data_IF_556166240792
#
_entry.id   IF_556166240792
#
_cell.length_a   1.000
_cell.length_b   1.000
_cell.length_c   1.000
_cell.angle_alpha   90.00
_cell.angle_beta   90.00
_cell.angle_gamma   90.00
#
_symmetry.space_group_name_H-M   'P 1'
#
loop_
_entity.id
_entity.type
_entity.pdbx_description
1 polymer ?
#
# COMPACT_ATOMS: atom_id res chain seq x y z
N UNK A 1 17.77 10.89 6.93
CA UNK A 1 16.73 10.94 8.38
C UNK A 1 16.51 12.41 8.08
N UNK A 2 14.80 12.99 8.06
CA UNK A 2 14.31 13.89 7.85
C UNK A 2 13.89 14.25 8.62
N UNK A 3 13.59 15.54 8.76
CA UNK A 3 12.78 16.77 10.15
C UNK A 3 11.57 16.35 10.42
N UNK A 4 11.03 15.16 10.09
CA UNK A 4 9.52 14.82 9.89
C UNK A 4 8.89 13.41 11.16
N UNK A 5 10.74 13.42 11.74
CA UNK A 5 10.86 12.15 12.98
C UNK A 5 10.93 12.59 13.90
N UNK A 6 11.28 13.75 13.94
CA UNK A 6 11.29 14.81 15.20
C UNK A 6 10.00 15.47 16.05
N UNK A 7 9.09 15.79 15.16
CA UNK A 7 8.21 16.33 15.85
C UNK A 7 6.86 15.30 16.26
N UNK A 8 6.96 14.20 15.41
CA UNK A 8 6.10 12.96 15.99
C UNK A 8 6.48 12.49 17.25
N UNK A 9 7.89 12.64 17.85
CA UNK A 9 7.99 12.48 19.06
C UNK A 9 8.05 13.43 20.29
N UNK A 10 8.24 14.37 19.93
CA UNK A 10 7.60 15.32 21.05
C UNK A 10 6.17 15.51 21.17
N UNK A 11 5.16 14.84 20.67
CA UNK A 11 4.14 15.30 21.05
C UNK A 11 3.66 13.80 22.28
N UNK A 12 3.95 12.94 21.91
CA UNK A 12 3.66 11.99 22.75
C UNK A 12 4.33 11.76 23.92
N UNK A 13 5.57 12.45 24.28
CA UNK A 13 5.94 13.01 25.63
C UNK A 13 4.84 13.68 26.60
N UNK A 14 4.10 14.67 26.01
CA UNK A 14 3.08 15.83 26.81
C UNK A 14 2.14 15.04 26.60
N UNK A 15 1.41 13.69 26.27
CA UNK A 15 0.31 12.86 26.92
C UNK A 15 0.60 11.99 27.80
N UNK A 16 2.07 11.69 28.36
CA UNK A 16 1.86 10.96 29.27
C UNK A 16 1.95 11.69 30.64
N UNK A 17 2.73 12.78 31.06
CA UNK A 17 2.77 13.57 31.84
C UNK A 17 1.56 14.32 32.40
N UNK A 18 0.63 14.22 31.45
CA UNK A 18 -1.31 14.45 32.54
C UNK A 18 -1.70 13.28 32.86
N UNK A 19 -1.44 12.11 33.30
CA UNK A 19 -2.00 11.11 33.73
C UNK A 19 -1.51 10.91 34.73
N UNK A 20 -0.48 10.99 35.37
CA UNK A 20 0.74 10.44 36.09
C UNK A 20 0.03 11.26 37.75
N UNK A 21 -0.74 12.37 37.81
CA UNK A 21 -0.79 13.77 38.73
C UNK A 21 -2.36 13.43 39.15
N UNK A 22 -3.50 12.12 38.39
CA UNK A 22 -4.25 12.16 39.09
C UNK A 22 -4.37 10.79 40.23
N UNK A 23 -3.72 10.26 40.49
CA UNK A 23 -3.50 9.55 41.33
C UNK A 23 -3.11 9.10 42.79
N UNK A 24 -2.86 10.18 42.99
CA UNK A 24 -1.59 10.80 44.57
C UNK A 24 -3.32 11.55 45.44
N UNK A 25 -3.95 11.34 44.96
CA UNK A 25 -4.81 12.54 46.22
C UNK A 25 -6.37 11.69 47.22
N UNK A 26 -6.11 10.46 46.83
CA UNK A 26 -6.77 9.59 47.84
C UNK A 26 -6.68 9.10 48.80
N UNK A 27 -5.40 9.42 49.96
CA UNK A 27 -5.58 8.62 51.14
C UNK A 27 -5.16 9.79 52.13
N UNK A 28 -6.31 10.02 52.70
CA UNK A 28 -6.47 11.21 53.72
C UNK A 28 -7.39 11.71 54.12
N UNK A 29 -9.02 10.85 54.55
CA UNK A 29 -10.00 11.92 55.82
C UNK A 29 -9.70 10.63 56.70
N UNK A 30 -9.54 10.98 57.72
CA UNK A 30 -10.06 10.65 59.29
C UNK A 30 -11.13 11.30 59.63
N UNK A 31 -12.02 10.55 59.76
CA UNK A 31 -13.76 11.29 60.57
C UNK A 31 -13.50 10.79 61.84
N UNK A 32 -13.29 11.43 63.00
CA UNK A 32 -13.41 11.72 64.62
C UNK A 32 -14.50 11.88 63.93
N UNK A 33 -16.26 10.83 65.11
CA UNK A 33 -16.90 10.90 65.67
C UNK A 33 -17.03 11.19 66.92
N UNK A 34 -17.71 12.46 67.67
CA UNK A 34 -18.02 12.75 69.37
C UNK A 34 -18.36 11.39 70.05
N UNK A 35 -17.89 11.22 70.95
CA UNK A 35 -18.42 10.38 72.41
C UNK A 35 -19.80 10.66 73.21
N UNK A 36 -20.82 10.61 72.60
CA UNK A 36 -21.73 10.78 73.95
C UNK A 36 -23.05 10.19 73.49
N UNK A 37 -23.60 8.89 74.65
CA UNK A 37 -24.48 7.99 74.96
C UNK A 37 -24.11 6.56 74.57
N UNK A 38 -23.51 5.93 74.91
CA UNK A 38 -23.86 4.59 75.11
C UNK A 38 -22.96 3.84 76.45
N UNK A 39 -24.53 3.45 77.00
CA UNK A 39 -24.63 2.63 77.78
C UNK A 39 -23.46 2.06 78.38
N UNK A 40 -23.42 2.12 80.25
CA UNK A 40 -22.43 1.34 80.89
C UNK A 40 -22.93 -0.18 80.42
N UNK A 41 -23.57 -0.81 80.31
CA UNK A 41 -24.06 -2.38 80.55
C UNK A 41 -23.43 -2.60 79.11
N UNK A 42 -23.65 -2.03 78.04
CA UNK A 42 -23.12 -2.26 76.72
C UNK A 42 -21.54 -2.60 76.80
N UNK A 43 -21.15 -1.74 77.30
CA UNK A 43 -19.69 -1.48 77.43
C UNK A 43 -18.54 -3.05 78.18
N UNK A 44 -19.85 -3.80 79.26
CA UNK A 44 -18.98 -4.91 79.78
C UNK A 44 -19.23 -5.67 79.06
N UNK A 45 -19.68 -6.22 78.20
CA UNK A 45 -20.60 -7.56 77.30
C UNK A 45 -19.24 -6.93 76.18
N UNK A 46 -19.11 -6.22 75.27
CA UNK A 46 -18.16 -5.86 74.41
C UNK A 46 -17.07 -5.65 74.57
N UNK A 47 -16.53 -5.38 76.05
CA UNK A 47 -15.00 -5.82 76.60
C UNK A 47 -15.03 -7.23 76.73
N UNK A 48 -16.04 -8.20 77.16
CA UNK A 48 -15.52 -9.49 77.09
C UNK A 48 -15.36 -10.34 76.03
N UNK A 49 -16.30 -9.66 74.58
CA UNK A 49 -16.31 -10.39 73.67
C UNK A 49 -15.25 -10.14 72.57
N UNK A 50 -14.09 -8.42 72.96
CA UNK A 50 -13.46 -7.81 72.25
C UNK A 50 -12.16 -9.01 73.03
N UNK A 51 -12.22 -9.03 73.80
CA UNK A 51 -11.28 -10.04 75.02
C UNK A 51 -10.88 -11.33 74.39
N UNK A 52 -12.00 -11.85 73.88
CA UNK A 52 -12.13 -13.21 72.97
C UNK A 52 -11.30 -13.40 72.09
N UNK A 53 -11.82 -12.33 71.40
CA UNK A 53 -11.76 -12.26 69.91
C UNK A 53 -10.21 -11.68 69.89
N UNK A 54 -9.55 -11.13 70.75
CA UNK A 54 -7.88 -10.73 70.99
C UNK A 54 -7.48 -12.09 70.85
N UNK A 55 -8.11 -12.88 72.04
CA UNK A 55 -7.14 -13.90 72.48
C UNK A 55 -7.26 -15.01 71.57
N UNK A 56 -8.43 -15.34 70.74
CA UNK A 56 -8.60 -16.43 69.62
C UNK A 56 -7.79 -15.65 68.19
N UNK A 57 -7.63 -14.44 67.91
CA UNK A 57 -6.39 -13.65 67.36
C UNK A 57 -5.24 -14.00 67.37
N UNK A 58 -4.97 -14.12 68.73
CA UNK A 58 -3.12 -14.26 69.49
C UNK A 58 -2.95 -15.86 69.35
N UNK A 59 -4.00 -16.75 69.84
CA UNK A 59 -4.14 -18.02 69.34
C UNK A 59 -3.88 -18.44 67.90
N UNK A 60 -4.18 -17.80 66.69
CA UNK A 60 -4.52 -17.95 65.72
C UNK A 60 -3.09 -17.53 64.94
N UNK A 61 -2.52 -16.34 65.26
CA UNK A 61 -1.50 -15.97 65.40
C UNK A 61 -0.71 -16.96 65.61
N UNK A 62 -0.42 -17.05 66.67
CA UNK A 62 0.61 -17.93 67.81
C UNK A 62 0.56 -19.18 66.93
N UNK A 63 -0.55 -20.16 66.31
CA UNK A 63 -0.75 -20.95 65.89
C UNK A 63 0.23 -20.78 63.99
N UNK A 64 -0.22 -20.00 63.63
CA UNK A 64 0.05 -19.75 62.67
C UNK A 64 2.14 -19.85 62.20
N UNK A 65 2.63 -18.88 63.65
CA UNK A 65 3.26 -18.46 63.47
C UNK A 65 4.66 -20.08 63.97
N UNK A 66 4.18 -20.90 64.80
CA UNK A 66 4.42 -21.89 64.92
C UNK A 66 4.26 -23.25 63.49
N UNK A 67 3.04 -23.30 62.90
CA UNK A 67 2.97 -24.14 61.54
C UNK A 67 3.79 -23.50 60.91
N UNK A 68 4.17 -21.90 60.51
CA UNK A 68 4.82 -21.57 59.42
C UNK A 68 6.48 -22.10 59.91
N UNK A 69 6.89 -21.67 61.61
CA UNK A 69 8.66 -21.89 62.16
C UNK A 69 8.71 -23.83 61.52
N UNK A 70 7.54 -24.79 61.75
CA UNK A 70 7.86 -26.19 61.55
C UNK A 70 7.38 -26.39 60.25
N UNK A 71 6.93 -25.74 59.54
CA UNK A 71 7.02 -25.34 57.94
C UNK A 71 8.26 -24.91 57.66
N UNK A 72 9.13 -24.03 58.13
CA UNK A 72 10.45 -23.75 57.97
C UNK A 72 11.48 -24.31 57.90
N UNK A 73 11.40 -24.84 59.37
CA UNK A 73 12.07 -25.80 59.84
C UNK A 73 11.98 -27.28 58.94
N UNK A 74 10.87 -27.76 58.27
CA UNK A 74 11.09 -29.03 57.89
C UNK A 74 11.25 -28.76 56.56
N UNK A 75 11.32 -27.74 55.57
CA UNK A 75 11.66 -27.23 54.91
C UNK A 75 13.32 -27.13 54.85
N UNK A 76 13.90 -26.87 55.93
CA UNK A 76 15.42 -26.68 55.90
C UNK A 76 16.02 -27.66 56.17
N UNK A 77 15.36 -29.33 56.45
CA UNK A 77 15.57 -30.54 56.71
C UNK A 77 15.62 -31.40 55.21
N UNK A 78 14.88 -30.84 54.48
CA UNK A 78 14.41 -31.06 53.16
C UNK A 78 15.50 -30.66 51.90
N UNK A 79 16.02 -30.06 52.02
CA UNK A 79 16.93 -29.48 51.17
C UNK A 79 17.82 -30.22 50.54
N UNK A 80 18.04 -29.94 49.75
CA UNK A 80 19.18 -30.77 49.28
C UNK A 80 19.34 -29.84 47.47
N UNK A 81 20.76 -29.42 47.50
CA UNK A 81 21.66 -28.66 46.51
C UNK A 81 21.10 -29.86 44.79
N UNK A 82 21.05 -28.92 43.84
CA UNK A 82 20.29 -29.70 42.78
C UNK A 82 22.16 -29.49 42.07
N UNK A 83 22.37 -30.92 41.85
CA UNK A 83 23.98 -31.32 41.14
C UNK A 83 24.30 -30.39 39.62
N UNK A 84 23.12 -30.36 38.84
CA UNK A 84 23.06 -29.19 37.80
C UNK A 84 23.49 -28.31 37.94
N UNK A 85 23.66 -27.58 39.09
CA UNK A 85 24.40 -26.07 39.24
C UNK A 85 25.72 -26.75 39.02
N UNK A 86 26.16 -25.86 38.46
CA UNK A 86 27.91 -25.79 38.05
C UNK A 86 28.81 -25.51 39.09
N UNK A 87 28.16 -25.01 40.40
CA UNK A 87 29.08 -25.05 41.46
C UNK A 87 29.36 -26.27 41.99
N UNK A 88 28.02 -26.66 42.28
CA UNK A 88 27.45 -28.21 43.14
C UNK A 88 28.11 -29.48 42.27
N UNK A 89 28.27 -29.47 41.29
CA UNK A 89 28.64 -30.51 39.81
C UNK A 89 30.20 -30.56 40.46
N UNK A 90 30.51 -29.30 40.41
CA UNK A 90 32.35 -29.16 40.63
C UNK A 90 32.90 -29.83 42.09
N UNK A 91 31.76 -29.62 43.44
CA UNK A 91 32.00 -29.80 44.78
C UNK A 91 31.88 -31.31 44.16
N UNK A 92 31.25 -31.75 43.64
CA UNK A 92 30.55 -32.97 43.60
C UNK A 92 31.67 -33.91 43.18
N UNK A 93 32.24 -33.15 42.44
CA UNK A 93 33.66 -33.74 41.24
C UNK A 93 34.78 -34.54 41.89
N UNK A 94 35.32 -33.27 43.27
CA UNK A 94 36.28 -33.39 44.00
C UNK A 94 36.19 -34.41 44.64
N UNK A 95 35.30 -35.46 44.92
CA UNK A 95 35.37 -36.86 45.44
C UNK A 95 35.74 -37.77 44.14
N UNK A 96 36.90 -38.27 44.86
CA UNK A 96 37.33 -39.13 43.97
C UNK A 96 36.51 -40.37 43.31
N UNK A 97 36.16 -40.78 44.17
CA UNK A 97 35.25 -42.40 44.21
C UNK A 97 34.14 -41.69 43.15
N UNK A 98 33.37 -40.70 43.89
CA UNK A 98 32.37 -39.90 42.51
C UNK A 98 32.64 -40.08 41.20
N UNK A 99 33.87 -38.94 41.11
CA UNK A 99 34.49 -38.31 40.06
C UNK A 99 34.97 -39.66 39.25
N UNK A 100 35.49 -41.09 39.60
CA UNK A 100 36.03 -42.61 39.29
C UNK A 100 34.55 -42.77 38.82
N UNK A 101 33.83 -43.08 39.72
CA UNK A 101 32.45 -44.24 39.30
C UNK A 101 31.75 -43.40 38.01
N UNK A 102 31.78 -42.07 37.35
CA UNK A 102 31.32 -41.17 36.30
C UNK A 102 32.29 -41.45 35.52
N UNK A 103 33.30 -41.45 35.49
CA UNK A 103 34.41 -41.45 34.24
C UNK A 103 33.99 -42.55 33.80
N UNK A 104 34.13 -43.80 34.78
CA UNK A 104 34.13 -45.02 34.38
C UNK A 104 32.86 -44.87 33.15
N UNK A 105 31.74 -44.84 33.61
CA UNK A 105 30.43 -44.95 32.71
C UNK A 105 30.35 -43.97 31.53
N UNK A 106 31.55 -42.60 31.67
CA UNK A 106 31.77 -42.17 29.98
C UNK A 106 32.30 -42.61 29.32
N UNK A 107 34.08 -43.43 30.00
CA UNK A 107 34.53 -44.06 28.80
C UNK A 107 33.83 -45.73 28.93
N UNK A 108 33.23 -46.25 29.51
CA UNK A 108 32.65 -47.56 29.16
C UNK A 108 34.28 -48.99 29.89
N UNK A 109 34.90 -48.35 31.07
CA UNK A 109 35.95 -49.00 31.46
C UNK A 109 35.03 -49.04 33.06
N UNK A 110 35.83 -50.64 33.42
CA UNK A 110 35.80 -50.79 34.78
C UNK A 110 36.31 -49.35 35.64
N UNK A 111 35.65 -49.01 37.15
CA UNK A 111 36.71 -48.30 37.83
C UNK A 111 37.93 -48.90 38.33
N UNK A 112 38.36 -49.93 38.23
CA UNK A 112 40.18 -50.47 38.15
C UNK A 112 40.80 -50.00 36.92
N UNK A 113 40.08 -50.14 36.28
CA UNK A 113 40.72 -49.61 34.79
C UNK A 113 41.05 -48.06 34.79
N UNK A 114 40.03 -47.27 35.02
CA UNK A 114 40.03 -45.91 35.55
C UNK A 114 40.86 -45.32 36.22
N UNK A 115 41.43 -46.33 37.48
CA UNK A 115 42.93 -45.78 38.49
C UNK A 115 42.35 -45.18 38.89
N UNK A 116 43.66 -44.55 39.45
CA UNK A 116 43.54 -42.64 40.14
C UNK A 116 43.37 -42.05 39.48
N UNK A 117 42.74 -40.93 39.65
CA UNK A 117 42.16 -39.49 39.09
C UNK A 117 42.43 -38.55 39.72
N UNK A 118 43.21 -37.44 39.04
CA UNK A 118 43.99 -36.09 39.19
C UNK A 118 43.21 -34.92 39.01
N UNK A 119 42.52 -33.84 39.99
CA UNK A 119 42.16 -32.66 39.17
C UNK A 119 43.05 -31.94 38.82
N UNK A 120 43.03 -31.59 37.61
CA UNK A 120 44.35 -30.15 37.30
C UNK A 120 44.15 -29.23 37.10
N UNK A 121 44.76 -28.07 37.01
CA UNK A 121 44.57 -26.62 36.80
C UNK A 121 43.58 -26.26 35.89
N UNK A 122 42.16 -25.65 36.12
CA UNK A 122 41.39 -25.53 34.95
C UNK A 122 41.80 -24.34 34.06
N UNK A 123 42.86 -23.52 34.68
CA UNK A 123 43.57 -22.58 33.37
C UNK A 123 44.33 -23.08 32.59
N UNK A 124 44.27 -23.28 31.22
CA UNK A 124 44.57 -24.01 30.33
C UNK A 124 45.57 -22.33 30.09
N UNK A 125 47.30 -23.08 29.98
CA UNK A 125 48.06 -21.82 29.81
C UNK A 125 48.18 -21.29 28.36
N UNK A 126 48.81 -20.07 28.54
CA UNK A 126 48.31 -18.77 27.34
C UNK A 126 49.87 -19.35 26.99
N UNK A 127 50.10 -19.08 25.63
CA UNK A 127 51.44 -18.98 24.65
C UNK A 127 52.31 -17.56 24.29
N UNK A 128 51.13 -17.02 24.13
CA UNK A 128 51.17 -15.64 23.90
C UNK A 128 50.14 -14.88 24.82
N UNK A 129 50.09 -13.23 25.09
CA UNK A 129 48.94 -12.47 25.74
C UNK A 129 47.80 -12.43 24.67
N UNK A 130 47.75 -12.51 23.25
CA UNK A 130 47.28 -12.58 22.27
C UNK A 130 45.81 -13.71 22.46
N UNK A 131 46.59 -14.53 23.26
CA UNK A 131 45.87 -16.38 22.67
C UNK A 131 44.40 -15.95 23.90
N UNK A 132 43.48 -16.32 23.26
CA UNK A 132 42.11 -16.47 23.96
C UNK A 132 42.58 -17.53 25.21
N UNK A 133 41.84 -17.41 26.43
CA UNK A 133 42.50 -18.34 27.64
C UNK A 133 41.19 -19.18 27.32
N UNK A 134 41.39 -20.52 27.78
CA UNK A 134 40.46 -21.35 28.10
C UNK A 134 40.77 -21.47 29.61
N UNK A 135 39.16 -21.89 30.00
CA UNK A 135 38.85 -22.13 31.66
C UNK A 135 38.37 -23.50 31.38
N UNK A 136 38.38 -24.18 31.86
CA UNK A 136 38.19 -26.03 31.64
C UNK A 136 37.04 -25.89 33.41
N UNK A 137 36.06 -25.93 33.18
CA UNK A 137 35.36 -26.84 34.50
C UNK A 137 36.09 -27.59 35.32
N UNK A 138 35.94 -28.79 34.87
CA UNK A 138 36.55 -29.90 35.95
C UNK A 138 37.67 -30.94 34.53
N UNK A 139 38.55 -30.37 34.65
CA UNK A 139 40.15 -30.95 34.38
C UNK A 139 40.54 -32.06 34.84
N UNK A 140 40.30 -33.50 34.43
CA UNK A 140 40.91 -34.44 34.67
C UNK A 140 42.06 -35.49 34.12
N UNK A 141 42.92 -35.33 35.17
CA UNK A 141 43.83 -36.73 34.29
C UNK A 141 43.89 -38.19 35.31
N UNK A 142 44.00 -38.78 34.23
CA UNK A 142 43.51 -40.42 34.11
C UNK A 142 45.09 -40.85 34.90
N UNK A 143 45.29 -41.99 35.25
CA UNK A 143 46.22 -42.42 35.12
C UNK A 143 47.07 -43.19 34.29
N UNK A 144 46.40 -43.54 33.22
CA UNK A 144 46.69 -43.67 32.07
C UNK A 144 47.17 -42.73 31.02
N UNK A 145 47.13 -41.62 31.43
CA UNK A 145 47.48 -40.48 30.59
C UNK A 145 45.93 -39.80 30.00
N UNK A 146 45.14 -40.26 29.68
CA UNK A 146 43.60 -40.01 29.31
C UNK A 146 43.32 -38.51 29.94
N UNK A 147 43.38 -37.10 29.56
CA UNK A 147 42.47 -36.18 29.95
C UNK A 147 41.11 -36.21 29.56
N UNK A 148 40.44 -35.49 31.02
CA UNK A 148 38.85 -35.22 30.45
C UNK A 148 38.83 -33.74 30.88
N UNK A 149 37.89 -32.68 30.12
CA UNK A 149 37.53 -31.51 30.58
C UNK A 149 35.45 -32.36 30.81
N UNK A 150 35.28 -31.66 31.78
CA UNK A 150 33.56 -32.16 31.96
C UNK A 150 32.96 -31.00 32.66
N UNK A 151 32.16 -30.37 31.34
CA UNK A 151 31.72 -29.33 31.44
C UNK A 151 29.71 -29.11 31.92
N UNK A 152 29.41 -28.74 33.27
CA UNK A 152 28.09 -28.86 33.53
C UNK A 152 27.70 -26.89 32.80
N UNK A 153 26.37 -27.14 32.04
CA UNK A 153 25.86 -25.83 31.09
C UNK A 153 24.62 -25.83 31.39
N UNK A 154 23.82 -24.97 32.36
CA UNK A 154 22.79 -25.01 32.62
C UNK A 154 21.95 -23.89 31.47
N UNK A 155 22.96 -22.66 31.51
CA UNK A 155 21.97 -21.53 30.48
C UNK A 155 22.86 -21.92 29.16
N UNK A 156 21.54 -21.73 28.27
CA UNK A 156 21.90 -22.06 26.40
C UNK A 156 23.01 -20.98 26.34
N UNK A 157 23.89 -22.14 25.47
CA UNK A 157 24.91 -21.43 25.18
C UNK A 157 24.37 -21.46 23.47
N UNK A 158 24.76 -20.80 22.46
CA UNK A 158 24.40 -20.99 20.72
C UNK A 158 25.78 -21.75 20.45
N UNK A 159 26.65 -20.87 20.40
CA UNK A 159 28.47 -21.60 20.19
C UNK A 159 28.73 -22.69 20.34
N UNK A 160 28.06 -23.62 20.98
CA UNK A 160 28.60 -25.15 22.29
C UNK A 160 29.30 -25.97 21.38
N UNK A 161 28.96 -25.99 20.11
CA UNK A 161 29.77 -26.97 18.99
C UNK A 161 31.51 -26.03 18.66
N UNK A 162 31.72 -24.97 18.39
CA UNK A 162 32.69 -24.42 18.69
C UNK A 162 33.87 -24.18 19.98
N UNK A 163 32.83 -24.11 20.63
CA UNK A 163 33.67 -24.00 22.71
C UNK A 163 33.89 -25.24 22.57
N UNK A 164 33.39 -26.54 22.34
CA UNK A 164 33.39 -27.51 22.94
C UNK A 164 34.80 -28.22 22.03
N UNK A 165 34.92 -27.79 21.09
CA UNK A 165 36.00 -28.04 20.36
C UNK A 165 37.29 -27.17 20.25
N UNK A 166 37.09 -25.90 20.30
CA UNK A 166 37.79 -25.21 21.25
C UNK A 166 38.66 -25.29 22.88
N UNK A 167 37.90 -25.97 23.83
CA UNK A 167 38.53 -26.57 24.48
C UNK A 167 39.31 -28.14 24.17
N UNK A 168 38.59 -28.57 23.33
CA UNK A 168 39.40 -30.18 23.16
C UNK A 168 40.93 -30.16 22.69
N UNK A 169 40.69 -29.42 21.78
CA UNK A 169 42.20 -28.95 20.73
C UNK A 169 42.73 -28.20 21.64
N UNK A 170 42.52 -27.06 22.19
CA UNK A 170 43.69 -26.79 23.34
C UNK A 170 43.89 -27.27 24.21
N UNK A 171 43.50 -28.41 24.70
CA UNK A 171 43.82 -29.19 26.13
C UNK A 171 44.90 -30.32 25.23
N UNK A 172 44.21 -31.08 23.99
CA UNK A 172 45.19 -32.19 23.29
C UNK A 172 46.32 -31.42 22.98
N UNK A 173 46.50 -29.95 22.40
CA UNK A 173 47.44 -29.62 22.35
C UNK A 173 48.73 -28.58 23.05
N UNK A 174 47.90 -29.00 24.26
CA UNK A 174 48.83 -28.14 25.77
C UNK A 174 49.51 -29.09 26.14
N UNK A 175 49.17 -30.64 25.69
CA UNK A 175 49.84 -31.34 26.49
C UNK A 175 51.51 -31.81 26.19
N UNK A 176 51.88 -31.20 24.77
CA UNK A 176 53.24 -30.87 24.69
C UNK A 176 54.12 -30.05 24.62
N UNK A 177 55.19 -29.85 25.25
CA UNK A 177 55.95 -29.15 24.86
C UNK A 177 57.36 -29.21 23.70
N UNK A 178 57.99 -27.78 24.04
CA UNK A 178 59.41 -27.75 22.48
C UNK A 178 60.17 -29.30 22.74
N UNK A 179 60.58 -29.69 21.61
CA UNK A 179 61.58 -30.74 21.39
C UNK A 179 60.71 -31.93 22.02
N UNK A 180 59.29 -32.32 22.71
CA UNK A 180 58.88 -34.29 22.91
C UNK A 180 58.16 -34.47 21.43
N UNK A 181 58.10 -35.71 21.23
CA UNK A 181 57.89 -36.37 20.44
C UNK A 181 56.14 -36.31 20.49
N UNK A 182 55.77 -36.33 18.98
CA UNK A 182 53.93 -36.27 18.67
C UNK A 182 53.22 -37.61 19.08
N UNK A 183 54.31 -38.64 19.37
CA UNK A 183 54.09 -39.93 19.62
C UNK A 183 53.23 -39.91 21.27
N UNK A 184 53.85 -39.47 21.99
CA UNK A 184 53.43 -39.48 23.45
C UNK A 184 52.00 -38.23 23.77
N UNK A 185 51.16 -37.66 22.70
CA UNK A 185 50.25 -37.15 22.46
C UNK A 185 48.90 -38.63 23.43
N UNK A 186 48.37 -38.17 24.32
CA UNK A 186 47.31 -39.06 24.84
C UNK A 186 46.17 -38.37 24.67
N UNK A 187 44.98 -39.71 24.51
CA UNK A 187 43.51 -39.06 24.41
C UNK A 187 43.23 -38.15 25.36
N UNK A 188 42.36 -37.24 24.49
CA UNK A 188 41.62 -36.05 25.40
C UNK A 188 39.84 -36.00 25.06
N UNK A 189 38.68 -36.02 26.24
CA UNK A 189 37.99 -36.08 26.14
C UNK A 189 37.00 -35.00 26.62
N UNK A 190 35.97 -34.19 25.64
CA UNK A 190 35.47 -33.11 26.35
C UNK A 190 34.08 -33.53 26.17
N UNK A 191 33.34 -33.50 27.34
CA UNK A 191 32.25 -33.80 28.03
C UNK A 191 31.47 -32.49 28.49
N UNK A 192 30.02 -32.69 27.80
CA UNK A 192 29.29 -31.41 28.00
C UNK A 192 27.59 -32.03 28.76
N UNK A 193 27.56 -31.84 29.87
CA UNK A 193 26.51 -32.40 30.68
C UNK A 193 25.31 -30.84 30.09
N UNK A 194 24.51 -31.05 29.80
CA UNK A 194 23.32 -29.61 29.07
C UNK A 194 22.50 -29.95 30.02
N UNK A 195 21.78 -28.95 30.89
CA UNK A 195 20.36 -28.70 31.20
C UNK A 195 19.54 -27.94 30.43
N UNK A 196 19.89 -28.36 29.28
CA UNK A 196 18.88 -27.63 28.12
C UNK A 196 18.93 -28.38 26.38
N UNK A 197 17.90 -28.56 25.93
CA UNK A 197 17.84 -28.59 24.83
C UNK A 197 19.00 -28.00 23.46
N UNK A 198 19.74 -28.52 23.04
CA UNK A 198 20.92 -27.88 22.22
C UNK A 198 20.29 -28.74 20.90
N UNK A 199 20.44 -29.79 20.61
CA UNK A 199 19.97 -30.98 19.28
C UNK A 199 18.47 -30.78 19.13
N UNK A 200 17.75 -29.71 18.10
CA UNK A 200 16.44 -30.11 18.26
C UNK A 200 15.68 -31.03 17.55
N UNK A 201 16.30 -31.36 16.89
CA UNK A 201 15.67 -32.41 15.36
C UNK A 201 15.53 -34.34 15.63
N UNK A 202 16.12 -34.77 17.15
CA UNK A 202 15.43 -35.73 17.43
C UNK A 202 15.32 -35.84 18.99
N UNK A 203 15.64 -37.00 19.65
CA UNK A 203 15.54 -36.89 21.31
C UNK A 203 16.59 -37.46 21.81
N UNK A 204 17.90 -37.83 21.35
CA UNK A 204 19.26 -38.64 21.74
C UNK A 204 19.29 -37.75 22.84
N UNK A 205 19.92 -38.42 23.85
CA UNK A 205 20.19 -37.99 24.96
C UNK A 205 21.95 -37.90 25.40
N UNK A 206 22.18 -39.16 24.66
CA UNK A 206 23.59 -38.91 24.90
C UNK A 206 24.26 -39.47 24.07
N UNK A 207 25.21 -38.50 23.52
CA UNK A 207 26.23 -38.63 21.97
C UNK A 207 27.46 -38.56 22.16
N UNK A 208 28.27 -39.24 21.02
CA UNK A 208 29.37 -39.50 21.33
C UNK A 208 29.94 -38.72 19.47
N UNK A 209 30.71 -38.13 19.38
CA UNK A 209 31.86 -37.20 18.50
C UNK A 209 33.12 -37.63 18.36
N UNK A 210 33.38 -38.46 16.86
CA UNK A 210 34.58 -38.95 16.48
C UNK A 210 35.32 -38.13 15.18
N UNK A 211 36.48 -38.46 14.96
CA UNK A 211 36.66 -38.41 13.90
C UNK A 211 36.87 -39.69 13.12
N UNK A 212 36.45 -39.42 11.58
CA UNK A 212 36.29 -41.10 10.99
C UNK A 212 36.82 -40.26 9.59
N UNK A 213 37.45 -41.16 8.43
CA UNK A 213 37.50 -41.16 7.31
C UNK A 213 36.31 -41.25 6.97
N UNK A 214 35.83 -39.86 5.96
CA UNK A 214 34.43 -40.14 5.10
C UNK A 214 34.58 -40.89 4.38
N UNK A 215 34.99 -41.65 3.26
CA UNK A 215 34.85 -42.12 2.28
C UNK A 215 34.79 -43.87 2.93
N UNK A 216 35.65 -44.06 3.59
CA UNK A 216 35.85 -45.58 4.28
C UNK A 216 34.57 -45.81 5.63
N UNK A 217 34.31 -44.39 6.33
CA UNK A 217 33.71 -44.91 7.77
C UNK A 217 34.66 -44.84 8.81
N UNK A 218 35.72 -45.89 8.33
CA UNK A 218 36.73 -45.72 9.54
C UNK A 218 37.18 -44.75 10.56
N UNK A 219 37.36 -45.49 11.65
CA UNK A 219 37.97 -44.50 12.87
C UNK A 219 39.17 -43.92 12.92
N UNK A 220 39.92 -42.77 12.23
CA UNK A 220 40.85 -41.95 11.99
C UNK A 220 41.66 -41.68 12.82
N UNK A 221 41.24 -41.46 14.19
CA UNK A 221 41.57 -41.67 15.59
C UNK A 221 40.93 -41.57 16.73
N UNK A 222 41.19 -42.37 17.51
CA UNK A 222 39.94 -41.76 19.01
C UNK A 222 40.83 -41.43 20.04
N UNK A 223 42.08 -40.38 19.69
CA UNK A 223 42.68 -39.81 20.83
C UNK A 223 41.85 -38.41 21.13
N UNK A 224 40.87 -37.74 20.41
CA UNK A 224 40.05 -36.74 20.33
C UNK A 224 38.49 -37.01 20.45
N UNK A 225 37.35 -36.94 21.67
CA UNK A 225 36.17 -37.64 21.97
C UNK A 225 35.58 -36.39 22.15
N UNK A 226 34.44 -35.96 21.56
CA UNK A 226 33.45 -34.73 22.28
C UNK A 226 32.18 -35.79 22.72
N UNK A 227 31.84 -35.53 24.19
CA UNK A 227 30.49 -36.63 24.77
C UNK A 227 29.81 -35.15 25.08
N UNK A 228 28.28 -35.59 24.58
CA UNK A 228 27.73 -34.51 24.67
C UNK A 228 26.24 -35.21 25.82
N UNK A 229 25.64 -34.80 26.80
CA UNK A 229 24.45 -35.30 27.51
C UNK A 229 23.31 -34.30 27.58
N UNK A 230 22.37 -34.54 26.76
CA UNK A 230 21.24 -33.83 26.87
C UNK A 230 20.54 -34.45 28.27
N UNK A 231 20.56 -33.49 29.61
CA UNK A 231 19.77 -33.60 30.43
C UNK A 231 18.02 -33.86 30.30
N UNK A 232 17.55 -33.06 29.32
CA UNK A 232 15.87 -32.65 29.25
C UNK A 232 15.14 -33.93 28.39
N UNK A 233 16.52 -34.54 27.72
CA UNK A 233 15.91 -36.12 26.69
C UNK A 233 16.13 -37.19 27.18
N UNK A 234 16.82 -37.12 28.59
CA UNK A 234 16.74 -38.20 29.28
C UNK A 234 15.39 -39.15 29.62
N UNK A 235 15.04 -40.36 29.20
CA UNK A 235 13.96 -41.09 28.55
C UNK A 235 13.38 -41.59 29.99
N UNK A 236 11.96 -41.31 30.29
CA UNK A 236 11.22 -41.93 31.49
C UNK A 236 11.29 -43.05 32.09
N UNK A 237 11.45 -43.66 30.99
CA UNK A 237 11.69 -45.50 31.55
C UNK A 237 13.17 -45.76 31.31
N UNK A 238 13.75 -45.22 31.73
CA UNK A 238 15.09 -46.00 32.13
C UNK A 238 15.03 -46.35 33.86
N UNK A 239 15.16 -47.94 34.06
CA UNK A 239 14.68 -48.60 35.26
C UNK A 239 16.69 -49.33 35.67
N UNK A 240 16.92 -48.94 34.88
CA UNK A 240 18.55 -49.83 35.54
C UNK A 240 19.03 -48.80 36.17
N UNK A 241 20.06 -49.01 37.45
CA UNK A 241 20.36 -48.76 38.66
C UNK A 241 21.97 -48.00 38.39
N UNK A 242 22.48 -48.95 37.08
CA UNK A 242 24.06 -48.66 36.47
C UNK A 242 23.70 -47.96 35.08
N UNK A 243 25.09 -47.44 34.38
CA UNK A 243 25.15 -47.01 33.35
C UNK A 243 24.98 -45.11 33.24
N UNK A 244 25.56 -44.32 32.29
CA UNK A 244 25.88 -43.21 32.03
C UNK A 244 24.02 -42.20 32.45
N UNK A 245 23.14 -42.97 31.86
CA UNK A 245 21.94 -42.84 32.29
C UNK A 245 21.29 -42.24 33.20
N UNK A 246 21.81 -43.21 33.95
CA UNK A 246 21.65 -42.91 35.86
C UNK A 246 22.36 -41.99 36.76
N UNK A 247 23.48 -42.09 36.13
CA UNK A 247 24.79 -40.74 36.59
C UNK A 247 23.59 -39.27 35.63
N UNK A 248 23.27 -38.81 34.32
CA UNK A 248 22.17 -38.48 33.93
C UNK A 248 21.08 -37.62 34.60
N UNK A 249 20.43 -38.83 35.35
CA UNK A 249 19.34 -38.77 36.32
C UNK A 249 19.68 -37.92 37.61
N UNK A 250 20.78 -38.82 38.22
CA UNK A 250 21.31 -38.27 39.19
C UNK A 250 21.58 -36.78 39.18
N UNK A 251 22.53 -36.38 37.58
CA UNK A 251 22.46 -34.57 37.82
C UNK A 251 21.29 -33.83 37.34
N UNK A 252 20.75 -34.30 36.68
CA UNK A 252 18.90 -33.71 36.63
C UNK A 252 18.83 -33.36 37.72
N UNK A 253 18.93 -33.92 39.10
CA UNK A 253 18.46 -33.75 40.11
C UNK A 253 16.96 -34.05 40.26
N UNK A 254 16.48 -33.58 41.64
CA UNK A 254 15.08 -34.00 41.87
C UNK A 254 14.80 -33.53 43.81
N UNK A 255 13.75 -34.86 43.84
CA UNK A 255 13.66 -34.64 45.50
C UNK A 255 14.48 -35.50 45.81
N UNK A 256 15.04 -34.94 47.37
CA UNK A 256 15.82 -35.79 48.15
C UNK A 256 15.41 -38.04 48.46
N UNK A 257 14.28 -37.85 48.22
CA UNK A 257 13.78 -39.28 48.00
C UNK A 257 13.96 -39.97 46.84
N UNK A 258 13.77 -39.52 45.71
CA UNK A 258 14.31 -39.78 44.20
C UNK A 258 15.86 -40.04 44.20
N UNK A 259 16.46 -38.91 45.24
CA UNK A 259 17.90 -39.16 44.72
C UNK A 259 18.31 -40.41 45.34
N UNK A 260 18.12 -40.35 46.12
CA UNK A 260 18.31 -41.75 47.26
C UNK A 260 17.79 -42.97 46.81
N UNK A 261 16.52 -43.15 45.90
CA UNK A 261 16.15 -44.58 45.66
C UNK A 261 16.91 -44.38 44.35
N UNK A 262 17.52 -43.43 43.40
CA UNK A 262 18.06 -44.01 41.98
C UNK A 262 19.82 -43.84 42.16
N UNK A 263 19.96 -43.77 44.05
CA UNK A 263 21.70 -43.84 43.69
C UNK A 263 21.41 -45.64 44.04
N UNK A 264 20.65 -46.31 44.75
CA UNK A 264 20.53 -47.61 45.14
C UNK A 264 21.24 -48.68 44.56
N UNK A 265 21.93 -49.55 45.01
CA UNK A 265 22.31 -50.47 44.34
C UNK A 265 23.82 -50.15 43.52
N UNK A 266 24.14 -49.17 43.29
CA UNK A 266 25.23 -48.60 42.71
C UNK A 266 26.30 -47.92 43.72
N UNK A 267 27.47 -48.07 44.06
CA UNK A 267 27.83 -47.63 45.30
C UNK A 267 28.69 -46.41 44.74
N UNK A 268 29.25 -45.74 43.59
CA UNK A 268 29.70 -44.81 43.49
C UNK A 268 28.39 -43.51 43.25
N UNK A 269 27.05 -44.20 42.90
CA UNK A 269 26.25 -43.25 43.10
C UNK A 269 25.43 -43.00 44.39
N UNK A 270 25.79 -43.82 45.69
CA UNK A 270 25.49 -43.62 46.76
C UNK A 270 26.29 -42.92 47.46
N UNK A 271 27.55 -42.71 47.20
CA UNK A 271 28.57 -42.01 47.83
C UNK A 271 28.65 -40.48 47.17
N UNK A 272 28.20 -39.97 45.66
CA UNK A 272 27.79 -39.31 45.37
C UNK A 272 26.50 -38.49 46.06
N UNK A 273 25.26 -39.17 46.27
CA UNK A 273 24.38 -38.36 47.28
C UNK A 273 24.85 -38.50 48.62
N UNK A 274 25.52 -39.34 49.07
CA UNK A 274 25.63 -39.00 50.37
C UNK A 274 26.64 -37.79 50.68
N UNK A 275 27.63 -37.19 49.33
CA UNK A 275 28.16 -36.14 48.94
C UNK A 275 27.56 -35.00 49.24
N UNK A 276 26.70 -35.38 48.75
CA UNK A 276 25.30 -34.36 47.68
C UNK A 276 24.68 -33.95 49.33
N UNK A 277 24.81 -35.18 50.10
CA UNK A 277 23.71 -34.82 51.68
C UNK A 277 24.67 -33.53 52.47
N UNK A 278 25.55 -34.40 52.69
CA UNK A 278 26.80 -33.53 53.46
C UNK A 278 26.98 -31.94 52.94
N UNK A 279 27.30 -32.36 51.52
CA UNK A 279 27.40 -30.14 51.48
C UNK A 279 26.32 -29.38 50.98
N UNK A 280 24.87 -30.16 51.44
CA UNK A 280 23.64 -29.73 51.68
C UNK A 280 23.34 -28.92 52.85
N UNK A 281 23.98 -29.98 53.52
CA UNK A 281 23.81 -29.17 55.56
C UNK A 281 24.99 -28.45 55.72
N UNK A 282 26.17 -27.97 55.10
CA UNK A 282 26.83 -27.12 55.39
C UNK A 282 26.34 -25.79 54.62
N UNK A 283 26.58 -24.60 55.51
CA UNK A 283 26.26 -23.61 55.48
C UNK A 283 27.19 -22.92 54.82
N UNK A 284 28.56 -22.78 54.91
CA UNK A 284 29.28 -22.12 53.88
C UNK A 284 28.66 -22.74 52.26
N UNK A 285 29.31 -23.83 51.89
CA UNK A 285 28.63 -24.77 50.47
C UNK A 285 27.51 -24.21 50.17
N UNK A 286 26.28 -24.52 50.99
CA UNK A 286 24.88 -23.53 50.70
C UNK A 286 25.33 -22.33 50.51
N UNK A 287 25.38 -21.68 51.01
CA UNK A 287 25.54 -20.32 50.80
C UNK A 287 26.08 -19.73 49.27
N UNK A 288 27.38 -20.34 48.97
CA UNK A 288 28.26 -20.23 47.84
C UNK A 288 27.13 -20.69 46.82
N UNK A 289 26.24 -22.15 46.91
CA UNK A 289 25.46 -22.76 46.27
C UNK A 289 24.28 -21.81 45.77
N UNK A 290 23.54 -21.05 46.83
CA UNK A 290 22.55 -20.21 46.70
C UNK A 290 22.60 -19.24 45.90
N UNK A 291 23.87 -18.13 45.78
CA UNK A 291 24.30 -17.53 45.29
C UNK A 291 24.68 -17.62 43.84
N UNK A 292 25.22 -18.89 43.31
CA UNK A 292 25.35 -19.00 42.60
C UNK A 292 23.76 -19.02 41.32
N UNK A 293 23.23 -20.06 42.35
CA UNK A 293 21.42 -20.14 41.63
C UNK A 293 20.86 -19.01 41.44
N UNK A 294 20.77 -18.12 42.13
CA UNK A 294 20.38 -16.62 41.95
C UNK A 294 20.88 -16.29 41.06
N UNK A 295 22.40 -16.34 40.13
CA UNK A 295 23.11 -15.55 38.63
C UNK A 295 22.16 -16.18 38.15
N UNK A 296 22.01 -17.67 38.09
CA UNK A 296 21.84 -18.65 36.87
C UNK A 296 19.98 -18.03 36.53
N UNK A 297 19.37 -17.87 37.48
CA UNK A 297 17.96 -17.09 37.77
C UNK A 297 17.70 -16.19 36.95
N UNK A 298 18.74 -15.55 37.18
CA UNK A 298 18.70 -13.61 36.99
C UNK A 298 19.02 -13.72 35.05
N UNK A 299 20.20 -14.23 34.45
CA UNK A 299 20.74 -14.84 33.45
C UNK A 299 19.37 -15.28 32.27
N UNK A 300 18.67 -16.43 33.09
CA UNK A 300 17.79 -17.18 32.88
C UNK A 300 16.45 -15.93 32.51
N UNK A 301 16.26 -15.08 33.34
CA UNK A 301 15.65 -14.45 33.22
C UNK A 301 15.71 -12.90 32.65
N UNK A 302 16.86 -12.88 32.08
CA UNK A 302 17.39 -11.57 31.08
C UNK A 302 17.44 -12.25 29.56
N UNK A 303 17.35 -13.38 29.71
CA UNK A 303 17.04 -14.30 28.29
C UNK A 303 16.32 -14.53 27.85
N UNK A 304 14.83 -14.76 28.27
CA UNK A 304 13.86 -14.94 28.61
C UNK A 304 12.59 -13.58 27.85
N UNK A 305 13.28 -12.51 28.74
CA UNK A 305 13.40 -10.84 28.32
C UNK A 305 13.72 -10.91 27.11
N UNK A 306 15.03 -10.85 26.85
CA UNK A 306 15.14 -10.89 25.02
C UNK A 306 14.36 -11.60 24.16
N UNK A 307 14.05 -13.13 24.38
CA UNK A 307 14.00 -14.12 23.63
C UNK A 307 12.40 -13.42 23.28
N UNK A 308 11.28 -12.81 24.18
CA UNK A 308 10.18 -12.21 24.29
C UNK A 308 10.18 -10.57 23.34
N UNK A 309 11.16 -10.11 23.92
CA UNK A 309 11.08 -8.71 22.91
C UNK A 309 11.70 -9.34 21.83
N UNK A 310 12.32 -10.00 21.38
CA UNK A 310 12.66 -10.40 19.75
C UNK A 310 11.33 -10.89 19.68
N UNK A 311 10.72 -11.87 19.61
CA UNK A 311 9.44 -12.44 19.38
C UNK A 311 8.32 -11.50 18.99
N UNK A 312 7.91 -10.12 19.99
CA UNK A 312 7.39 -9.30 19.71
C UNK A 312 7.87 -8.47 18.74
N UNK A 313 8.78 -7.94 18.21
CA UNK A 313 9.20 -7.35 17.42
C UNK A 313 9.22 -8.05 16.06
N UNK A 314 9.46 -9.04 15.78
CA UNK A 314 8.94 -10.31 14.97
C UNK A 314 7.65 -10.11 14.36
N UNK A 315 6.73 -10.83 15.11
CA UNK A 315 5.51 -10.49 15.18
C UNK A 315 4.77 -8.95 14.59
N UNK A 316 5.35 -7.61 15.00
CA UNK A 316 5.08 -6.18 14.85
C UNK A 316 5.56 -6.38 13.39
N UNK A 317 6.83 -6.69 13.01
CA UNK A 317 7.26 -6.72 11.63
C UNK A 317 6.45 -7.47 10.71
N UNK A 318 6.17 -8.49 10.93
CA UNK A 318 5.06 -9.66 9.98
C UNK A 318 3.60 -8.66 10.20
N UNK A 319 3.16 -7.69 11.03
CA UNK A 319 2.32 -7.22 10.97
C UNK A 319 2.31 -5.99 10.12
N UNK A 320 3.81 -5.25 9.98
CA UNK A 320 3.95 -4.15 9.17
C UNK A 320 4.21 -4.71 7.71
N UNK A 321 4.64 -5.85 7.58
CA UNK A 321 5.12 -6.50 6.39
C UNK A 321 2.94 -6.47 5.38
N UNK A 322 2.49 -7.01 6.48
CA UNK A 322 1.48 -7.34 6.09
C UNK A 322 0.59 -6.08 5.69
N UNK A 323 0.61 -5.61 6.64
CA UNK A 323 -0.22 -3.89 6.48
C UNK A 323 0.65 -3.12 4.78
N UNK A 324 1.81 -2.98 4.99
CA UNK A 324 2.41 -2.78 3.47
C UNK A 324 2.13 -3.30 2.05
N UNK A 325 1.57 -4.76 2.43
CA UNK A 325 1.01 -5.64 1.15
C UNK A 325 -0.05 -5.44 0.54
N UNK A 326 -1.01 -5.28 1.54
CA UNK A 326 -2.34 -4.38 1.49
C UNK A 326 -2.57 -2.70 0.70
N UNK A 327 -1.52 -1.92 1.32
CA UNK A 327 -1.32 -0.64 0.65
C UNK A 327 -1.10 -0.84 -0.35
N UNK A 328 -0.26 -1.63 -0.75
CA UNK A 328 0.60 -1.62 -2.50
C UNK A 328 -0.73 -2.71 -3.03
N UNK A 329 -1.54 -3.12 -2.58
CA UNK A 329 -2.55 -3.80 -3.61
C UNK A 329 -3.95 -2.72 -3.53
N UNK A 330 -4.28 -1.57 -2.56
CA UNK A 330 -5.18 -0.83 -2.65
C UNK A 330 -4.44 0.14 -3.40
N UNK A 331 -3.40 0.58 -3.93
CA UNK A 331 -2.21 1.44 -4.48
C UNK A 331 -2.54 1.36 -6.19
N UNK A 332 -2.63 -0.19 -6.16
CA UNK A 332 -3.12 -0.70 -7.44
C UNK A 332 -4.02 -0.64 -8.02
N UNK A 333 -5.11 -0.86 -6.97
CA UNK A 333 -6.57 -0.88 -7.34
C UNK A 333 -6.99 0.90 -7.99
N UNK A 334 -6.08 1.78 -7.37
CA UNK A 334 -6.27 3.46 -7.80
C UNK A 334 -5.59 3.10 -8.85
N UNK A 335 -4.38 2.62 -9.02
CA UNK A 335 -3.63 3.15 -10.44
C UNK A 335 -4.81 2.92 -12.16
N UNK A 336 -5.24 1.17 -10.82
CA UNK A 336 -6.37 0.80 -12.07
C UNK A 336 -7.59 1.52 -12.74
N UNK A 337 -8.15 1.88 -11.61
CA UNK A 337 -9.40 2.38 -11.80
C UNK A 337 -9.32 4.33 -12.68
N UNK A 338 -7.60 4.90 -12.67
CA UNK A 338 -7.54 5.77 -13.24
C UNK A 338 -7.29 5.45 -14.07
N UNK A 339 -6.71 4.33 -14.31
CA UNK A 339 -6.28 4.01 -15.96
C UNK A 339 -7.92 4.05 -17.00
N UNK A 340 -8.54 3.04 -16.32
CA UNK A 340 -9.95 3.20 -17.12
C UNK A 340 -10.79 4.23 -17.27
N UNK A 341 -10.67 5.29 -16.22
CA UNK A 341 -11.08 6.77 -16.06
C UNK A 341 -10.56 7.58 -17.25
N UNK A 342 -9.23 7.40 -17.36
CA UNK A 342 -8.41 7.73 -18.59
C UNK A 342 -9.17 7.88 -19.90
N UNK A 343 -8.95 6.15 -19.69
CA UNK A 343 -9.68 5.41 -21.52
C UNK A 343 -11.10 6.09 -21.57
N UNK A 344 -11.62 5.96 -20.57
CA UNK A 344 -13.13 6.60 -20.90
C UNK A 344 -13.29 7.75 -21.22
N UNK A 345 -12.34 9.02 -20.47
CA UNK A 345 -12.30 10.67 -21.13
C UNK A 345 -11.60 10.58 -22.76
N UNK A 346 -10.40 9.65 -22.64
CA UNK A 346 -10.33 9.47 -24.36
C UNK A 346 -11.41 9.69 -25.20
N UNK A 347 -12.22 8.46 -24.72
CA UNK A 347 -13.16 7.65 -25.69
C UNK A 347 -14.64 8.84 -25.81
N UNK A 348 -14.73 9.73 -24.76
CA UNK A 348 -15.93 10.97 -24.83
C UNK A 348 -15.53 11.85 -25.72
N UNK A 349 -14.28 12.07 -26.04
CA UNK A 349 -13.67 13.20 -26.38
C UNK A 349 -13.40 12.72 -28.08
N UNK A 350 -13.06 11.43 -28.64
CA UNK A 350 -13.05 10.63 -29.67
C UNK A 350 -14.54 10.73 -30.33
N UNK A 351 -15.74 10.34 -29.18
CA UNK A 351 -17.15 10.50 -29.92
C UNK A 351 -17.69 12.42 -29.90
N UNK A 352 -16.91 13.16 -29.50
CA UNK A 352 -17.38 14.23 -29.65
C UNK A 352 -16.97 14.80 -30.91
N UNK A 353 -15.54 14.85 -31.18
CA UNK A 353 -14.87 15.08 -32.59
C UNK A 353 -15.23 14.48 -33.48
N UNK A 354 -16.36 12.71 -33.53
CA UNK A 354 -16.58 12.47 -34.44
C UNK A 354 -18.23 13.33 -34.81
N UNK A 355 -19.03 13.48 -33.68
CA UNK A 355 -19.85 14.28 -33.77
C UNK A 355 -20.02 15.95 -34.87
N UNK A 356 -18.79 16.19 -34.04
CA UNK A 356 -18.39 17.92 -34.76
C UNK A 356 -17.75 17.29 -36.24
N UNK A 357 -17.14 16.83 -36.27
CA UNK A 357 -17.11 16.23 -37.90
C UNK A 357 -18.45 16.06 -38.77
N UNK A 358 -19.28 15.41 -37.92
CA UNK A 358 -20.73 14.93 -38.66
C UNK A 358 -21.38 16.08 -38.61
N UNK A 359 -21.40 17.06 -38.23
CA UNK A 359 -22.05 18.57 -38.28
C UNK A 359 -21.47 19.49 -39.31
N UNK A 360 -20.19 19.50 -39.05
CA UNK A 360 -19.04 20.33 -39.89
C UNK A 360 -20.17 19.85 -41.48
N UNK A 361 -20.19 18.09 -41.76
CA UNK A 361 -20.86 17.70 -43.23
C UNK A 361 -21.65 17.91 -43.26
N UNK A 362 -23.22 18.17 -42.86
CA UNK A 362 -24.14 18.45 -42.37
C UNK A 362 -24.36 20.26 -43.04
N UNK A 363 -23.60 20.87 -42.23
CA UNK A 363 -23.27 22.15 -42.42
C UNK A 363 -23.11 22.33 -44.09
N UNK A 364 -22.05 21.77 -44.98
CA UNK A 364 -21.59 21.96 -45.92
C UNK A 364 -22.10 21.33 -46.87
N UNK A 365 -23.26 20.19 -46.80
CA UNK A 365 -24.53 19.85 -47.22
C UNK A 365 -25.49 20.26 -47.64
N UNK A 366 -26.17 21.09 -46.44
CA UNK A 366 -26.72 22.51 -46.16
C UNK A 366 -26.81 23.83 -47.18
N UNK A 367 -25.40 24.45 -47.25
CA UNK A 367 -24.52 25.12 -48.11
C UNK A 367 -24.52 24.90 -49.58
N UNK A 368 -24.27 23.40 -49.63
CA UNK A 368 -24.45 22.93 -51.25
C UNK A 368 -25.91 23.16 -51.81
N UNK A 369 -26.93 22.16 -51.24
CA UNK A 369 -28.52 22.34 -51.46
C UNK A 369 -28.56 24.03 -51.53
N UNK A 370 -28.29 24.81 -50.66
CA UNK A 370 -28.61 26.36 -50.77
C UNK A 370 -28.20 27.12 -52.11
N UNK A 371 -26.95 26.78 -52.14
CA UNK A 371 -26.40 26.78 -53.72
C UNK A 371 -26.81 26.86 -55.15
N UNK A 372 -27.59 25.23 -55.13
CA UNK A 372 -28.40 24.62 -55.89
C UNK A 372 -29.78 25.46 -55.91
N UNK A 373 -30.12 25.69 -54.73
CA UNK A 373 -31.39 26.42 -55.02
C UNK A 373 -31.23 27.46 -55.43
N UNK A 374 -30.19 28.28 -55.31
CA UNK A 374 -29.93 29.74 -55.84
C UNK A 374 -29.50 29.49 -57.33
N UNK A 375 -29.05 28.42 -57.66
CA UNK A 375 -28.70 28.28 -59.01
C UNK A 375 -29.93 28.07 -60.02
N UNK A 376 -31.10 27.44 -59.37
CA UNK A 376 -32.40 27.19 -60.10
C UNK A 376 -32.79 28.48 -60.27
N UNK A 377 -32.92 29.01 -59.09
CA UNK A 377 -33.51 30.60 -59.00
C UNK A 377 -33.43 31.29 -60.08
N UNK A 378 -31.82 31.39 -60.31
CA UNK A 378 -31.22 32.14 -61.50
C UNK A 378 -31.62 31.78 -62.74
N UNK A 379 -31.93 30.60 -62.96
CA UNK A 379 -32.32 29.86 -64.02
C UNK A 379 -33.90 30.23 -64.34
N UNK A 380 -34.37 30.17 -63.39
CA UNK A 380 -36.01 30.85 -63.56
C UNK A 380 -36.12 32.28 -63.87
N UNK A 381 -35.31 32.78 -63.34
CA UNK A 381 -34.90 34.66 -63.96
C UNK A 381 -34.99 34.29 -65.37
N UNK A 382 -33.84 33.81 -65.77
CA UNK A 382 -33.24 33.39 -67.03
C UNK A 382 -34.52 33.59 -67.93
N UNK A 383 -35.46 32.42 -67.59
CA UNK A 383 -36.44 31.93 -68.56
C UNK A 383 -37.38 33.02 -68.33
N UNK A 384 -38.41 33.72 -66.95
CA UNK A 384 -38.95 34.65 -66.79
C UNK A 384 -38.43 36.08 -67.48
N UNK A 385 -37.36 36.17 -67.70
CA UNK A 385 -36.14 37.41 -68.80
C UNK A 385 -36.63 37.25 -69.78
N UNK A 386 -36.21 35.65 -70.53
CA UNK A 386 -36.14 35.23 -71.88
C UNK A 386 -38.25 35.46 -72.49
N UNK A 387 -38.86 35.30 -70.96
CA UNK A 387 -40.89 35.66 -71.75
C UNK A 387 -40.63 36.87 -71.63
N UNK A 388 -40.56 37.48 -71.02
CA UNK A 388 -40.90 38.95 -71.08
C UNK A 388 -40.20 40.04 -72.62
N UNK A 389 -38.71 39.03 -72.86
CA UNK A 389 -38.47 40.01 -74.31
C UNK A 389 -39.74 39.14 -75.29
N UNK A 390 -40.14 38.15 -75.49
CA UNK A 390 -41.32 37.41 -76.24
C UNK A 390 -42.39 38.49 -75.68
N UNK A 391 -42.75 38.95 -74.51
CA UNK A 391 -43.82 39.40 -74.77
C UNK A 391 -43.32 41.03 -75.11
N UNK A 392 -42.84 41.27 -75.39
CA UNK A 392 -42.28 42.63 -75.80
C UNK A 392 -42.16 42.98 -77.15
N UNK A 393 -41.76 41.77 -77.64
CA UNK A 393 -41.59 41.24 -79.00
C UNK A 393 -42.83 41.26 -79.51
N UNK A 394 -44.34 40.41 -79.14
CA UNK A 394 -45.16 40.19 -79.70
C UNK A 394 -46.45 41.58 -79.78
N UNK A 395 -46.14 42.20 -78.16
CA UNK A 395 -46.25 44.06 -78.01
C UNK A 395 -45.63 44.72 -79.46
N UNK A 396 -44.63 44.73 -79.57
CA UNK A 396 -44.19 45.64 -80.69
C UNK A 396 -44.89 45.13 -81.91
N UNK A 397 -45.38 43.78 -82.62
CA UNK A 397 -45.86 43.47 -83.58
C UNK A 397 -47.47 44.24 -83.44
N UNK A 398 -48.16 44.16 -82.29
CA UNK A 398 -49.51 44.83 -82.19
C UNK A 398 -49.46 46.31 -82.39
N UNK A 399 -48.21 46.93 -81.98
CA UNK A 399 -48.18 48.15 -82.25
C UNK A 399 -47.82 48.87 -83.68
N UNK A 400 -47.26 48.10 -84.25
CA UNK A 400 -46.96 47.69 -86.23
C UNK A 400 -48.46 47.85 -86.59
N UNK A 401 -49.11 46.49 -86.37
CA UNK A 401 -50.27 46.17 -87.13
C UNK A 401 -51.62 47.28 -86.93
N UNK A 402 -51.30 47.66 -85.32
CA UNK A 402 -51.86 49.34 -84.97
C UNK A 402 -51.85 50.26 -86.30
N UNK A 403 -50.59 50.93 -86.17
CA UNK A 403 -50.30 51.65 -87.36
C UNK A 403 -50.08 51.80 -88.87
N UNK A 404 -50.87 50.07 -88.89
CA UNK A 404 -51.22 50.18 -90.76
C UNK A 404 -52.77 49.91 -90.71
N UNK A 405 -53.52 49.93 -89.48
CA UNK A 405 -55.16 50.22 -89.63
C UNK A 405 -55.00 51.94 -89.65
N UNK A 406 -54.36 52.79 -88.81
CA UNK A 406 -54.67 54.12 -88.87
C UNK A 406 -53.89 54.82 -90.21
N UNK A 407 -52.68 54.24 -91.15
CA UNK A 407 -52.88 54.63 -92.31
C UNK A 407 -54.19 54.17 -92.98
N UNK A 408 -55.04 53.49 -93.33
CA UNK A 408 -55.92 52.56 -94.26
C UNK A 408 -57.14 53.79 -94.15
N UNK A 409 -57.27 53.98 -92.69
CA UNK A 409 -58.43 54.97 -92.33
C UNK A 409 -58.39 56.46 -92.71
N UNK A 410 -56.85 56.86 -93.06
CA UNK A 410 -56.11 58.41 -93.01
C UNK A 410 -56.19 57.94 -94.86
N UNK A 411 -56.17 56.78 -95.83
CA UNK A 411 -56.59 56.80 -97.06
C UNK A 411 -58.24 57.24 -97.70
N UNK A 412 -59.01 56.59 -96.66
CA UNK A 412 -60.07 56.98 -97.20
C UNK A 412 -60.69 58.14 -96.76
N UNK A 413 -60.26 58.93 -95.95
CA UNK A 413 -61.04 59.99 -95.41
C UNK A 413 -60.18 60.95 -97.19
N UNK A 414 -59.20 61.20 -97.24
CA UNK A 414 -58.72 61.77 -97.76
C UNK A 414 -59.55 61.76 -99.77
N UNK A 415 -60.12 60.60 -99.77
CA UNK A 415 -61.15 59.99 -100.95
C UNK A 415 -62.58 60.54 -101.00
N UNK A 416 -62.99 61.06 -99.81
CA UNK A 416 -63.82 61.41 -99.76
C UNK A 416 -63.85 63.33 -99.93
N UNK A 417 -62.61 64.07 -99.72
CA UNK A 417 -62.64 65.14 -99.86
C UNK A 417 -62.76 65.62 -101.32
N UNK A 418 -61.86 64.73 -102.41
CA UNK A 418 -62.07 65.17 -104.08
C UNK A 418 -63.23 64.97 -104.59
N UNK A 419 -64.60 64.60 -103.93
CA UNK A 419 -65.58 64.35 -104.68
C UNK A 419 -66.82 65.48 -104.68
N UNK A 420 -66.49 66.34 -103.16
CA UNK A 420 -67.23 67.67 -102.63
C UNK A 420 -66.03 68.82 -104.15
N UNK A 421 -65.17 68.71 -103.93
CA UNK A 421 -64.51 69.76 -105.05
C UNK A 421 -64.83 69.75 -106.15
N UNK A 422 -64.85 68.75 -107.52
CA UNK A 422 -65.70 68.51 -108.50
C UNK A 422 -67.04 69.26 -108.60
N UNK A 423 -67.83 69.57 -107.60
CA UNK A 423 -68.94 69.95 -107.94
C UNK A 423 -69.30 71.41 -107.28
N UNK A 424 -68.56 71.93 -107.34
CA UNK A 424 -68.57 73.73 -106.86
C UNK A 424 -67.70 74.52 -108.17
N UNK A 425 -66.87 73.60 -109.13
CA UNK A 425 -66.29 74.56 -109.85
C UNK A 425 -67.19 74.35 -111.31
N UNK A 426 -68.31 73.38 -111.19
CA UNK A 426 -69.30 73.82 -112.86
C UNK A 426 -70.02 75.29 -112.19
N UNK A 427 -70.18 75.51 -111.05
CA UNK A 427 -71.30 76.46 -110.79
C UNK A 427 -70.78 77.68 -110.95
N UNK A 428 -69.24 77.85 -110.80
CA UNK A 428 -68.96 78.94 -110.69
C UNK A 428 -68.30 79.18 -112.16
N UNK A 429 -68.44 78.32 -113.47
CA UNK A 429 -68.14 78.88 -114.71
C UNK A 429 -69.49 79.35 -115.55
N UNK A 430 -70.41 79.20 -115.38
CA UNK A 430 -71.81 79.48 -115.27
C UNK A 430 -72.00 81.23 -115.04
N UNK A 431 -71.45 81.28 -113.55
CA UNK A 431 -72.11 83.12 -113.25
C UNK A 431 -70.69 84.08 -113.88
N UNK A 432 -69.69 83.55 -114.66
CA UNK A 432 -68.87 84.33 -115.42
C UNK A 432 -69.19 84.82 -116.83
N UNK A 433 -70.22 84.04 -117.28
CA UNK A 433 -70.71 84.20 -118.90
C UNK A 433 -71.64 85.64 -118.89
N UNK A 434 -71.93 85.74 -117.77
CA UNK A 434 -73.27 86.30 -117.92
C UNK A 434 -73.03 88.05 -117.49
N UNK A 435 -71.84 88.22 -116.84
CA UNK A 435 -71.11 89.51 -116.61
C UNK A 435 -70.63 90.04 -117.89
N UNK A 436 -69.90 89.47 -118.76
CA UNK A 436 -69.08 90.19 -120.15
C UNK A 436 -70.40 90.83 -120.79
N UNK A 437 -71.62 90.48 -121.32
CA UNK A 437 -72.97 90.86 -121.75
C UNK A 437 -73.09 92.34 -121.39
N UNK A 438 -73.08 92.61 -120.31
CA UNK A 438 -73.41 93.96 -119.64
C UNK A 438 -72.40 95.15 -119.65
N UNK A 439 -71.27 94.91 -119.63
CA UNK A 439 -70.13 95.79 -120.08
C UNK A 439 -69.86 96.56 -121.43
N UNK A 440 -70.44 95.70 -122.51
CA UNK A 440 -70.42 96.13 -123.91
C UNK A 440 -71.59 97.25 -123.78
N UNK A 441 -72.71 97.07 -123.34
CA UNK A 441 -73.60 97.87 -123.19
C UNK A 441 -73.66 99.63 -122.87
N UNK A 442 -73.07 99.50 -121.90
CA UNK A 442 -72.60 100.96 -121.10
C UNK A 442 -71.24 101.09 -122.07
N UNK A 443 -70.79 100.97 -122.66
CA UNK A 443 -69.30 101.85 -123.63
C UNK A 443 -70.14 102.25 -124.42
N UNK A 444 -71.03 101.69 -125.78
CA UNK A 444 -71.95 102.18 -126.81
C UNK A 444 -72.73 103.51 -126.34
N UNK A 445 -72.96 103.43 -125.15
CA UNK A 445 -73.46 104.51 -124.73
C UNK A 445 -72.78 105.71 -124.45
N UNK A 446 -71.73 105.47 -123.94
CA UNK A 446 -70.80 106.55 -124.24
C UNK A 446 -70.35 107.60 -125.07
N UNK A 447 -70.19 106.58 -126.63
CA UNK A 447 -69.52 107.18 -127.55
C UNK A 447 -70.81 108.16 -128.25
N UNK A 448 -71.94 107.74 -128.02
CA UNK A 448 -73.08 108.74 -128.63
C UNK A 448 -73.83 109.92 -128.05
N UNK A 449 -73.08 110.37 -127.01
CA UNK A 449 -73.17 111.09 -126.24
C UNK A 449 -72.06 112.40 -126.16
N UNK A 450 -70.57 111.75 -126.68
CA UNK A 450 -70.04 112.41 -127.19
C UNK A 450 -69.98 113.07 -128.45
N UNK A 451 -71.00 112.76 -129.60
CA UNK A 451 -71.26 112.80 -131.02
C UNK A 451 -70.77 112.19 -131.50
N UNK A 452 -69.99 111.31 -131.73
CA UNK A 452 -69.08 110.53 -131.86
C UNK A 452 -70.08 109.37 -133.66
N UNK A 453 -70.71 109.04 -132.79
CA UNK A 453 -71.85 108.02 -133.87
C UNK A 453 -73.17 108.74 -133.68
N UNK A 454 -73.63 108.36 -134.83
CA UNK A 454 -74.96 109.15 -135.27
C UNK A 454 -75.85 108.22 -134.71
N UNK A 455 -77.16 108.33 -134.50
CA UNK A 455 -78.61 107.79 -133.55
C UNK A 455 -78.94 106.46 -134.22
N UNK A 456 -78.61 106.63 -135.56
CA UNK A 456 -78.39 105.49 -136.65
C UNK A 456 -77.43 104.08 -136.94
N UNK A 457 -76.27 104.70 -135.97
CA UNK A 457 -74.57 103.84 -136.14
C UNK A 457 -74.93 102.97 -134.36
N UNK A 458 -75.21 104.07 -133.40
CA UNK A 458 -75.47 103.39 -132.59
C UNK A 458 -76.73 102.63 -131.94
N UNK A 459 -77.72 102.54 -132.63
CA UNK A 459 -78.47 101.86 -132.64
C UNK A 459 -78.46 100.18 -133.03
N UNK A 460 -77.50 100.72 -134.06
CA UNK A 460 -77.08 99.27 -135.09
C UNK A 460 -76.30 98.30 -134.21
N UNK A 461 -75.43 99.07 -133.34
CA UNK A 461 -74.12 98.56 -132.58
C UNK A 461 -74.73 97.85 -131.04
N UNK A 462 -76.27 98.29 -130.81
CA UNK A 462 -76.85 97.38 -129.53
C UNK A 462 -78.20 96.42 -129.97
N UNK A 463 -78.14 96.55 -131.49
CA UNK A 463 -79.00 95.28 -131.91
C UNK A 463 -80.36 96.08 -131.88
N UNK A 464 -80.62 97.30 -132.04
CA UNK A 464 -82.34 97.38 -131.64
C UNK A 464 -82.93 98.91 -132.62
N UNK A 465 -83.64 99.38 -132.77
CA UNK A 465 -84.47 100.05 -133.62
C UNK A 465 -83.69 101.39 -133.26
N UNK A 466 -83.83 102.32 -133.95
CA UNK A 466 -83.53 104.39 -133.71
C UNK A 466 -84.46 104.65 -132.22
N UNK A 467 -85.55 104.35 -132.69
CA UNK A 467 -86.62 104.48 -131.45
C UNK A 467 -86.69 103.95 -130.16
N UNK A 468 -86.06 102.48 -130.33
CA UNK A 468 -85.95 102.25 -128.59
C UNK A 468 -84.66 102.54 -128.61
N UNK A 469 -83.44 102.87 -129.16
CA UNK A 469 -82.52 102.98 -128.66
C UNK A 469 -82.37 104.70 -128.01
N UNK A 470 -83.06 105.17 -128.61
CA UNK A 470 -83.52 106.94 -127.67
C UNK A 470 -84.31 107.23 -126.64
N UNK A 471 -85.29 105.74 -126.40
CA UNK A 471 -86.28 105.60 -125.31
C UNK A 471 -85.43 104.77 -124.31
N UNK A 472 -84.47 104.31 -124.36
CA UNK A 472 -83.82 103.87 -123.47
C UNK A 472 -82.61 104.08 -122.31
N UNK A 473 -82.19 105.11 -123.50
CA UNK A 473 -80.66 105.54 -122.93
C UNK A 473 -80.28 107.02 -123.40
N UNK A 474 -81.61 107.62 -124.21
CA UNK A 474 -81.58 109.45 -123.64
C UNK A 474 -82.66 109.44 -122.55
#
# INVERSE_FOLDING_TARGET
>A
MTKETWLAASCLENVFRKYIWKIRFLRGVSFLIPESMVDYKKRKQFSYVRGIAIAERRLFMQQNNMTNQTTAATSEEDFIMKPYIDWCFKELMRNPNTRRGFIAELLKLSPDQIGNTTILENELSKRSEEEKKGVLDVHVLLENGTQLDIEMQVVYMHYWDDRSLFYLCKMFSSQLHKGEDYDQLQKCVHVGVLNFTYYKNDDICYRKARIYDEETGSLYSDKLEIQVLELPKIPKEYHHPDGIIAWMKFFRGGKKEDLKEMSKGNSYLEEAYEDLMEMSQDEEKRRAYEARERAIRDQLSLQRQAERTFQQLTDAQEKLEKAARKIVEAERKVVEAEQKAAVAEQKAVEAEQKAAVAEQKAVEAEQKAAVAEQKTAVAEQKTAEAERKTVEAEQKTIEAEQKTIEAEQRSEKTQGKLSEAQRLLETVRAQKDAAHEQGRKDAVMELYQEGVLNLEQAASACGMSPDDFQKQFV
#
